data_IF_832694533724
#
_entry.id   IF_832694533724
#
_cell.length_a   1.000
_cell.length_b   1.000
_cell.length_c   1.000
_cell.angle_alpha   90.00
_cell.angle_beta   90.00
_cell.angle_gamma   90.00
#
_symmetry.space_group_name_H-M   'P 1'
#
loop_
_entity.id
_entity.type
_entity.pdbx_description
1 polymer ?
#
# COMPACT_ATOMS: atom_id res chain seq x y z
N UNK A 1 8.56 12.70 -15.07
CA UNK A 1 9.74 11.82 -14.36
C UNK A 1 9.39 11.76 -12.76
N UNK A 2 9.00 10.93 -12.39
CA UNK A 2 8.94 10.69 -10.62
C UNK A 2 10.52 10.81 -10.71
N UNK A 3 10.94 11.35 -8.95
CA UNK A 3 12.21 11.29 -8.85
C UNK A 3 12.04 10.26 -8.04
N UNK A 4 12.94 8.87 -8.30
CA UNK A 4 13.02 8.23 -7.16
C UNK A 4 14.83 8.24 -6.39
N UNK A 5 14.19 8.10 -5.04
CA UNK A 5 15.17 7.92 -4.23
C UNK A 5 15.86 6.73 -3.54
N UNK A 6 17.16 6.43 -3.77
CA UNK A 6 17.38 5.38 -2.92
C UNK A 6 17.46 5.47 -1.74
N UNK A 7 17.38 4.35 -1.01
CA UNK A 7 17.25 4.03 0.54
C UNK A 7 17.79 2.81 0.71
N UNK A 8 18.39 3.09 1.96
CA UNK A 8 18.84 1.62 2.82
C UNK A 8 17.79 0.98 3.19
N UNK A 9 17.65 -0.46 3.18
CA UNK A 9 17.06 -1.33 4.32
C UNK A 9 17.12 -1.31 5.41
N UNK A 10 18.79 -0.98 6.21
CA UNK A 10 18.91 -0.69 7.51
C UNK A 10 18.50 0.45 7.82
N UNK A 11 18.76 1.39 7.31
CA UNK A 11 18.00 2.63 7.60
C UNK A 11 16.51 2.85 8.16
N UNK A 12 15.77 2.09 6.90
CA UNK A 12 14.18 1.89 6.85
C UNK A 12 14.50 0.35 8.60
N UNK A 13 14.52 -0.25 8.80
CA UNK A 13 14.58 -1.24 9.85
C UNK A 13 14.80 -0.36 11.12
N UNK A 14 15.71 0.58 10.75
CA UNK A 14 16.28 1.32 12.65
C UNK A 14 14.39 2.31 12.33
N UNK A 15 14.24 3.02 11.87
CA UNK A 15 13.37 3.73 11.65
C UNK A 15 11.97 3.11 12.18
N UNK A 16 12.19 1.83 11.78
CA UNK A 16 10.95 0.76 12.49
C UNK A 16 11.26 0.44 13.96
N UNK A 17 12.05 0.01 13.95
CA UNK A 17 12.64 -0.88 15.49
C UNK A 17 12.41 0.74 16.73
N UNK A 18 12.57 2.16 16.64
CA UNK A 18 12.63 3.85 17.36
C UNK A 18 11.52 3.60 16.87
N UNK A 19 10.38 3.34 16.43
CA UNK A 19 9.04 4.12 15.84
C UNK A 19 8.34 3.42 17.33
N UNK A 20 6.93 3.87 17.53
CA UNK A 20 5.88 3.24 18.76
C UNK A 20 5.57 1.97 17.42
N UNK A 21 5.21 0.92 19.00
CA UNK A 21 4.45 -0.12 18.60
C UNK A 21 3.06 0.34 19.08
N UNK A 22 2.30 0.03 17.75
CA UNK A 22 0.68 0.18 17.55
C UNK A 22 -0.07 -0.92 17.68
N UNK A 23 0.38 -2.25 17.73
CA UNK A 23 -0.29 -3.11 17.78
C UNK A 23 -0.28 -3.75 19.17
N UNK A 24 -0.62 -3.80 20.25
CA UNK A 24 0.06 -3.64 21.43
C UNK A 24 0.76 -3.66 21.77
N UNK A 25 1.86 -4.40 21.93
CA UNK A 25 3.68 -4.27 22.11
C UNK A 25 4.42 -4.47 21.14
N UNK A 26 3.50 -5.30 19.84
CA UNK A 26 4.28 -5.08 18.57
C UNK A 26 3.98 -4.21 17.59
N UNK A 27 5.33 -3.95 16.80
CA UNK A 27 5.41 -3.02 15.14
C UNK A 27 5.08 -3.26 14.11
N UNK A 28 3.61 -3.33 13.63
CA UNK A 28 3.09 -4.09 12.70
C UNK A 28 3.37 -3.35 11.43
N UNK A 29 4.30 -4.07 10.79
CA UNK A 29 4.86 -3.46 9.67
C UNK A 29 3.83 -3.96 8.09
N UNK A 30 2.92 -3.10 7.56
CA UNK A 30 2.34 -3.56 6.27
C UNK A 30 3.28 -3.68 5.12
N UNK A 31 3.55 -4.63 4.01
CA UNK A 31 3.74 -4.08 2.51
C UNK A 31 2.48 -4.88 1.71
N UNK A 32 2.13 -3.79 0.97
CA UNK A 32 0.75 -3.66 0.17
C UNK A 32 1.27 -3.39 -0.87
N UNK A 33 -0.13 -3.82 -1.98
CA UNK A 33 0.45 -3.69 -3.49
C UNK A 33 0.34 -4.32 -4.44
N UNK A 34 -0.43 -4.42 -5.58
CA UNK A 34 -0.88 -5.23 -6.43
C UNK A 34 0.31 -5.92 -7.01
N UNK A 35 -0.43 -7.42 -6.96
CA UNK A 35 -0.05 -8.95 -7.13
C UNK A 35 0.95 -9.11 -8.62
N UNK A 36 2.04 -9.25 -8.38
CA UNK A 36 3.81 -9.32 -9.40
C UNK A 36 4.87 -8.04 -9.14
N UNK A 37 4.18 -7.07 -8.54
CA UNK A 37 4.73 -5.72 -7.63
C UNK A 37 5.89 -5.86 -7.39
N UNK A 38 6.24 -7.04 -6.22
CA UNK A 38 7.28 -7.51 -5.87
C UNK A 38 7.38 -7.29 -3.97
N UNK A 39 6.45 -7.35 -3.50
CA UNK A 39 6.18 -7.31 -2.27
C UNK A 39 6.88 -8.14 -1.12
N UNK A 40 6.87 -9.64 -1.81
CA UNK A 40 7.47 -10.41 -1.16
C UNK A 40 9.02 -10.31 -1.16
N UNK A 41 9.29 -9.95 -1.84
CA UNK A 41 11.06 -9.71 -1.84
C UNK A 41 11.19 -8.48 -1.18
N UNK A 42 10.72 -7.34 -1.23
CA UNK A 42 10.76 -6.09 -0.40
C UNK A 42 10.80 -6.82 1.20
N UNK A 43 9.20 -7.10 1.66
CA UNK A 43 9.08 -7.56 2.71
C UNK A 43 10.26 -8.72 3.66
N UNK A 44 10.68 -9.55 2.43
CA UNK A 44 11.54 -10.92 3.08
C UNK A 44 13.16 -10.08 3.37
N UNK A 45 13.89 -8.89 1.98
CA UNK A 45 14.96 -8.05 2.69
C UNK A 45 14.50 -6.84 4.21
N UNK A 46 13.30 -6.13 4.24
CA UNK A 46 13.31 -5.68 4.94
C UNK A 46 13.30 -6.63 6.79
N UNK A 47 12.73 -7.75 6.23
CA UNK A 47 12.50 -8.94 7.59
C UNK A 47 14.31 -9.38 7.72
N UNK A 48 15.41 -9.24 6.89
CA UNK A 48 16.17 -9.28 7.33
C UNK A 48 16.94 -8.31 7.85
N UNK A 49 16.94 -7.02 7.24
CA UNK A 49 17.34 -5.72 7.90
C UNK A 49 17.17 -5.52 9.39
N UNK A 50 15.88 -6.13 9.69
CA UNK A 50 15.09 -5.72 10.82
C UNK A 50 16.12 -6.72 11.90
N UNK A 51 16.03 -8.02 11.00
CA UNK A 51 17.00 -8.97 12.31
C UNK A 51 18.12 -8.76 12.55
N UNK A 52 19.09 -8.17 11.43
CA UNK A 52 20.28 -7.26 11.62
C UNK A 52 20.50 -6.24 12.33
N UNK A 53 19.65 -5.34 12.32
CA UNK A 53 19.28 -3.97 13.17
C UNK A 53 18.84 -4.77 14.89
N UNK A 54 18.22 -5.87 15.17
CA UNK A 54 17.77 -5.77 16.20
C UNK A 54 18.59 -6.74 16.67
N UNK A 55 19.33 -7.49 16.44
CA UNK A 55 19.69 -8.64 16.84
C UNK A 55 18.79 -9.89 17.52
N UNK A 56 17.88 -10.02 17.24
CA UNK A 56 16.37 -10.66 18.11
C UNK A 56 16.00 -11.92 17.19
N UNK A 57 16.80 -11.55 16.38
CA UNK A 57 15.92 -12.56 14.80
C UNK A 57 15.22 -12.33 13.82
N UNK A 58 14.96 -12.69 12.84
CA UNK A 58 14.30 -12.61 11.67
C UNK A 58 12.25 -12.26 12.37
N UNK A 59 11.83 -11.47 12.03
CA UNK A 59 10.65 -11.44 12.40
C UNK A 59 9.24 -11.91 11.61
N UNK A 60 7.96 -12.43 12.02
CA UNK A 60 7.39 -13.27 11.79
C UNK A 60 6.85 -12.31 10.42
N UNK A 61 6.78 -12.85 9.24
CA UNK A 61 6.31 -12.51 7.86
C UNK A 61 5.22 -13.48 7.69
N UNK A 62 3.89 -12.47 7.92
CA UNK A 62 2.68 -13.48 7.13
C UNK A 62 2.24 -12.90 5.87
N UNK A 63 2.29 -13.45 4.84
CA UNK A 63 1.94 -13.54 3.85
C UNK A 63 -0.03 -13.41 3.50
N UNK A 64 -0.55 -12.77 3.25
CA UNK A 64 -1.93 -12.77 2.81
C UNK A 64 -2.45 -14.10 1.70
N UNK A 65 -1.42 -14.19 1.31
CA UNK A 65 -2.10 -15.03 0.15
C UNK A 65 -1.91 -16.55 0.68
N UNK A 66 -1.22 -16.62 2.00
CA UNK A 66 -1.58 -18.36 2.94
C UNK A 66 -3.12 -18.05 3.33
N UNK A 67 -3.71 -17.09 3.50
CA UNK A 67 -4.98 -16.65 4.09
C UNK A 67 -6.50 -16.48 3.66
N UNK A 68 -5.84 -16.52 2.10
CA UNK A 68 -7.17 -16.73 0.81
C UNK A 68 -7.68 -18.17 0.64
N UNK A 69 -8.64 -18.12 0.80
CA UNK A 69 -9.58 -19.78 0.57
C UNK A 69 -10.42 -19.75 -1.08
N UNK A 70 -8.90 -19.67 -1.93
CA UNK A 70 -8.90 -19.75 -3.66
C UNK A 70 -9.26 -18.13 -3.90
N UNK A 71 -9.26 -18.09 -5.76
CA UNK A 71 -9.06 -16.96 -6.00
C UNK A 71 -10.60 -15.99 -5.96
N UNK A 72 -11.56 -16.07 -5.13
CA UNK A 72 -12.81 -15.09 -5.24
C UNK A 72 -12.56 -14.70 -3.55
N UNK A 73 -11.61 -15.35 -2.40
CA UNK A 73 -11.35 -14.84 -1.40
C UNK A 73 -10.16 -13.48 -1.52
N UNK A 74 -10.28 -12.89 -2.48
CA UNK A 74 -9.18 -11.38 -2.42
C UNK A 74 -9.62 -10.34 -1.74
N UNK A 75 -10.60 -10.25 -1.23
CA UNK A 75 -10.93 -9.29 -0.23
C UNK A 75 -11.36 -9.90 1.54
N UNK A 76 -12.01 -10.89 1.43
CA UNK A 76 -13.18 -11.45 2.08
C UNK A 76 -12.50 -12.28 3.09
N UNK A 77 -11.03 -12.50 2.72
CA UNK A 77 -10.36 -13.11 3.86
C UNK A 77 -9.60 -12.27 5.13
N UNK A 78 -10.24 -11.39 5.49
CA UNK A 78 -9.21 -10.65 6.90
C UNK A 78 -10.37 -11.02 7.21
N UNK A 79 -11.27 -11.62 7.69
CA UNK A 79 -11.65 -11.60 9.24
C UNK A 79 -10.48 -12.68 9.70
N UNK A 80 -10.27 -13.72 8.58
CA UNK A 80 -8.84 -14.93 9.19
C UNK A 80 -7.78 -14.18 9.68
N UNK A 81 -7.21 -13.21 9.31
CA UNK A 81 -5.96 -12.35 9.59
C UNK A 81 -6.61 -11.86 10.85
N UNK A 82 -7.63 -11.23 11.14
CA UNK A 82 -8.06 -10.38 12.41
C UNK A 82 -7.89 -11.40 13.23
N UNK A 83 -8.83 -12.54 13.19
CA UNK A 83 -9.29 -13.28 14.20
C UNK A 83 -7.99 -14.16 15.30
N UNK A 84 -7.38 -14.62 13.99
CA UNK A 84 -6.12 -15.95 13.89
C UNK A 84 -4.61 -15.23 14.22
N UNK A 85 -4.42 -14.06 13.84
CA UNK A 85 -3.28 -12.76 14.07
C UNK A 85 -3.71 -11.42 14.71
N UNK A 86 -4.44 -10.39 14.10
CA UNK A 86 -4.38 -9.50 14.72
C UNK A 86 -4.80 -8.68 15.92
N UNK A 87 -5.68 -9.59 16.36
CA UNK A 87 -6.62 -9.34 17.43
C UNK A 87 -5.59 -10.08 19.09
N UNK A 88 -5.22 -11.27 18.49
CA UNK A 88 -4.39 -12.44 19.61
C UNK A 88 -2.80 -11.30 20.08
N UNK A 89 -2.88 -10.88 18.54
CA UNK A 89 -1.30 -10.15 19.16
C UNK A 89 -1.46 -8.55 19.46
N UNK A 90 -2.55 -8.17 19.51
CA UNK A 90 -3.00 -6.77 19.74
C UNK A 90 -3.33 -7.25 21.32
N UNK A 91 -3.83 -8.26 21.86
CA UNK A 91 -3.92 -8.62 23.24
C UNK A 91 -2.62 -9.45 23.83
N UNK A 92 -1.67 -9.31 23.17
CA UNK A 92 -0.33 -9.37 24.05
C UNK A 92 -0.28 -11.16 23.54
N UNK A 93 -0.91 -11.43 23.11
CA UNK A 93 -0.87 -13.38 22.83
C UNK A 93 -0.41 -13.87 21.45
N UNK A 94 -0.01 -14.90 21.11
CA UNK A 94 0.28 -15.56 20.00
C UNK A 94 -0.57 -15.42 19.43
N UNK A 95 -0.04 -15.91 17.89
CA UNK A 95 -1.41 -16.22 16.68
C UNK A 95 -0.93 -17.28 16.61
N UNK A 96 -1.88 -17.50 15.37
CA UNK A 96 -1.71 -18.98 14.98
C UNK A 96 -2.74 -19.38 13.46
N UNK A 97 -2.21 -19.67 12.24
CA UNK A 97 -3.47 -19.29 11.36
C UNK A 97 -3.15 -20.62 10.06
N UNK A 98 -3.53 -21.25 9.53
CA UNK A 98 -3.78 -22.28 8.24
C UNK A 98 -3.24 -21.96 6.76
N UNK A 99 -2.31 -22.05 6.39
CA UNK A 99 -2.06 -21.76 5.38
C UNK A 99 -2.67 -22.55 4.11
N UNK A 100 -3.12 -21.95 2.92
CA UNK A 100 -3.99 -22.25 1.90
C UNK A 100 -3.24 -22.61 1.04
N UNK A 101 -3.37 -24.37 0.48
CA UNK A 101 -2.23 -24.55 -0.60
C UNK A 101 -3.08 -24.72 -1.63
N UNK A 102 -2.36 -24.18 -2.76
CA UNK A 102 -3.09 -23.97 -3.96
C UNK A 102 -3.21 -24.88 -4.94
N UNK A 103 -2.47 -25.53 -4.59
CA UNK A 103 -2.27 -27.27 -5.35
C UNK A 103 -3.32 -27.87 -4.64
N UNK A 104 -3.71 -27.96 -3.37
CA UNK A 104 -4.65 -28.66 -2.88
C UNK A 104 -6.30 -28.19 -2.83
N UNK A 105 -5.89 -26.96 -2.92
CA UNK A 105 -7.36 -26.37 -2.81
C UNK A 105 -7.94 -26.07 -1.70
N UNK A 106 -7.42 -26.45 -0.30
CA UNK A 106 -7.60 -26.24 1.00
C UNK A 106 -6.51 -25.78 1.87
N UNK A 107 -7.34 -25.36 3.07
CA UNK A 107 -6.11 -25.29 4.19
C UNK A 107 -5.36 -26.54 4.87
N UNK A 108 -4.31 -26.02 4.91
CA UNK A 108 -3.35 -27.51 5.35
C UNK A 108 -3.69 -27.31 7.30
N UNK A 109 -3.47 -28.51 7.40
CA UNK A 109 -3.58 -29.02 8.93
C UNK A 109 -2.64 -28.61 9.57
N UNK A 110 -2.08 -28.07 9.63
CA UNK A 110 -0.80 -27.34 10.23
C UNK A 110 -0.78 -26.21 10.60
N UNK A 111 -1.13 -25.55 11.78
CA UNK A 111 -0.94 -24.01 11.70
C UNK A 111 0.64 -23.59 11.92
N UNK A 112 0.71 -22.12 11.08
CA UNK A 112 1.73 -21.58 11.21
C UNK A 112 2.01 -20.60 12.61
N UNK A 113 2.17 -20.91 13.82
CA UNK A 113 2.53 -19.76 14.65
C UNK A 113 3.12 -18.48 14.15
N UNK A 114 2.38 -18.16 14.81
CA UNK A 114 2.85 -15.95 15.05
C UNK A 114 2.72 -15.65 16.45
N UNK A 115 4.76 -16.17 17.20
CA UNK A 115 4.95 -15.51 18.02
C UNK A 115 4.67 -14.14 18.63
N UNK A 116 4.48 -13.32 19.54
CA UNK A 116 4.43 -12.21 19.76
C UNK A 116 5.97 -11.55 19.88
N UNK A 117 6.23 -10.64 18.92
CA UNK A 117 7.70 -10.17 18.50
C UNK A 117 7.40 -9.16 18.48
N UNK A 118 8.86 -8.03 18.74
CA UNK A 118 8.64 -6.77 18.78
C UNK A 118 7.82 -6.20 17.13
N UNK A 119 8.58 -6.75 16.12
CA UNK A 119 7.80 -6.58 14.66
C UNK A 119 7.80 -7.69 14.54
N UNK A 120 6.31 -7.49 13.68
CA UNK A 120 5.88 -8.59 12.89
C UNK A 120 5.38 -7.54 11.29
N UNK A 121 5.29 -8.42 10.02
CA UNK A 121 5.78 -7.67 8.83
C UNK A 121 4.38 -8.66 7.92
N UNK A 122 3.14 -8.00 7.89
CA UNK A 122 2.08 -9.05 6.55
C UNK A 122 2.09 -7.81 5.39
N UNK A 123 2.66 -9.17 4.61
CA UNK A 123 2.50 -8.78 3.08
C UNK A 123 1.26 -9.28 2.28
N UNK A 124 0.84 -8.53 1.49
CA UNK A 124 0.26 -9.12 0.12
C UNK A 124 -0.54 -8.12 -0.39
N UNK A 125 -1.73 -8.73 -0.92
CA UNK A 125 -3.06 -7.23 -1.36
C UNK A 125 -3.51 -7.08 -0.66
N UNK A 126 -4.10 -5.29 -0.01
CA UNK A 126 -4.89 -5.32 0.76
C UNK A 126 -4.33 -4.73 2.23
N UNK A 127 -2.87 -5.28 2.55
CA UNK A 127 -2.18 -5.65 3.75
C UNK A 127 -2.30 -4.32 4.68
N UNK A 128 -2.18 -2.98 3.65
CA UNK A 128 -2.43 -1.66 4.66
C UNK A 128 -3.79 -1.01 4.03
N UNK A 129 -4.53 -1.51 4.15
CA UNK A 129 -6.23 -1.22 4.03
C UNK A 129 -6.80 -0.29 5.36
N UNK A 130 -7.45 0.44 5.32
CA UNK A 130 -8.18 1.65 5.81
C UNK A 130 -8.15 0.95 7.24
N UNK A 131 -9.06 -0.24 7.54
CA UNK A 131 -9.10 -0.85 8.81
C UNK A 131 -8.13 -1.11 9.42
N UNK A 132 -6.96 -1.26 9.39
CA UNK A 132 -5.59 -1.44 9.92
C UNK A 132 -4.66 -0.21 10.12
N UNK A 133 -5.04 0.61 9.29
CA UNK A 133 -4.12 2.22 9.41
C UNK A 133 -3.56 2.34 10.65
N UNK A 134 -4.40 2.32 11.34
CA UNK A 134 -3.91 3.48 12.76
C UNK A 134 -3.29 2.03 13.64
N UNK A 135 -3.13 1.07 13.12
CA UNK A 135 -2.09 0.01 14.28
C UNK A 135 -0.80 0.10 13.30
N UNK A 136 -0.56 0.16 11.95
CA UNK A 136 0.32 0.09 11.67
C UNK A 136 1.92 1.16 11.67
N UNK A 137 2.95 0.08 12.33
CA UNK A 137 3.86 0.98 13.04
C UNK A 137 4.95 1.86 11.51
N UNK A 138 4.49 1.15 9.73
CA UNK A 138 5.01 1.17 8.62
C UNK A 138 3.97 0.86 7.72
N UNK A 139 3.83 1.20 6.98
CA UNK A 139 3.02 1.17 5.93
C UNK A 139 3.77 1.40 4.55
N UNK A 140 4.06 -0.09 3.82
CA UNK A 140 4.64 0.21 2.20
C UNK A 140 4.13 0.13 1.20
N UNK A 141 3.76 0.84 0.12
CA UNK A 141 3.32 0.17 -1.38
C UNK A 141 4.19 -0.17 -2.67
N UNK A 142 4.08 -1.21 -2.82
CA UNK A 142 5.05 -1.72 -3.61
C UNK A 142 4.50 -1.59 -5.21
N UNK A 143 4.91 -0.85 -5.76
CA UNK A 143 4.39 -0.90 -7.16
C UNK A 143 5.36 -1.19 -8.63
N UNK A 144 4.92 -1.90 -9.64
CA UNK A 144 5.62 -2.06 -11.00
C UNK A 144 4.66 -1.84 -12.33
N UNK A 145 5.25 -1.66 -13.29
CA UNK A 145 4.61 -1.50 -14.57
C UNK A 145 3.72 -2.80 -14.52
N UNK A 146 1.98 -2.60 -15.15
CA UNK A 146 0.90 -4.00 -15.01
C UNK A 146 1.37 -4.57 -15.95
N UNK A 147 2.23 -4.56 -17.35
CA UNK A 147 2.44 -5.60 -18.16
C UNK A 147 3.48 -6.17 -17.46
N UNK A 148 4.70 -5.60 -16.73
CA UNK A 148 5.62 -6.37 -16.16
C UNK A 148 5.04 -7.29 -14.88
N UNK A 149 4.16 -6.93 -14.10
CA UNK A 149 3.22 -7.97 -12.92
C UNK A 149 2.75 -8.70 -13.81
N UNK A 150 2.01 -8.49 -14.73
CA UNK A 150 0.92 -9.69 -15.65
C UNK A 150 2.23 -10.89 -16.06
N UNK A 151 3.83 -10.60 -16.74
CA UNK A 151 4.24 -11.08 -17.00
C UNK A 151 5.05 -12.19 -16.25
N UNK A 152 5.35 -11.14 -15.03
CA UNK A 152 5.87 -12.04 -13.61
C UNK A 152 4.86 -13.11 -13.01
N UNK A 153 3.69 -12.94 -12.80
CA UNK A 153 2.71 -13.61 -12.62
C UNK A 153 2.45 -14.86 -13.91
N UNK A 154 2.32 -14.82 -14.87
CA UNK A 154 2.61 -15.94 -15.77
C UNK A 154 3.62 -16.73 -15.79
N UNK A 155 4.91 -16.07 -15.61
CA UNK A 155 5.95 -16.79 -15.56
C UNK A 155 6.52 -17.86 -14.48
N UNK A 156 5.55 -17.08 -13.33
CA UNK A 156 5.52 -18.23 -11.93
C UNK A 156 4.43 -19.22 -12.15
N UNK A 157 3.09 -18.96 -12.67
CA UNK A 157 1.92 -19.78 -12.17
C UNK A 157 1.69 -20.68 -13.52
N UNK A 158 1.91 -20.16 -14.59
CA UNK A 158 1.98 -20.57 -15.92
C UNK A 158 0.85 -20.13 -16.63
N UNK A 159 0.28 -19.61 -18.13
CA UNK A 159 -0.32 -19.11 -18.71
C UNK A 159 -2.03 -19.23 -18.59
N UNK A 160 -2.39 -20.50 -18.19
CA UNK A 160 -3.54 -21.38 -17.56
C UNK A 160 -4.25 -20.51 -16.32
N UNK A 161 -3.34 -19.63 -15.77
CA UNK A 161 -4.59 -18.26 -14.36
C UNK A 161 -4.69 -17.41 -15.42
N UNK A 162 -4.62 -17.26 -16.54
CA UNK A 162 -5.04 -16.27 -17.03
C UNK A 162 -6.00 -15.14 -16.78
N UNK A 163 -7.41 -16.34 -17.24
CA UNK A 163 -8.61 -15.91 -16.71
C UNK A 163 -8.63 -15.46 -15.30
N UNK A 164 -8.26 -15.83 -14.57
CA UNK A 164 -8.82 -15.34 -12.76
C UNK A 164 -7.74 -14.72 -12.78
N UNK A 165 -6.67 -13.98 -13.10
CA UNK A 165 -5.19 -13.35 -13.15
C UNK A 165 -6.01 -12.37 -13.54
N UNK A 166 -6.58 -11.94 -14.70
CA UNK A 166 -7.17 -10.98 -15.07
C UNK A 166 -8.26 -10.50 -14.33
N UNK A 167 -9.31 -11.35 -13.93
CA UNK A 167 -10.35 -10.86 -13.07
C UNK A 167 -9.71 -10.30 -11.63
N UNK A 168 -8.81 -10.95 -10.87
CA UNK A 168 -7.87 -10.54 -10.03
C UNK A 168 -7.30 -9.09 -9.92
N UNK A 169 -6.65 -8.79 -10.83
CA UNK A 169 -5.79 -7.76 -11.59
C UNK A 169 -7.31 -6.57 -11.59
N UNK A 170 -8.70 -6.59 -11.72
CA UNK A 170 -10.02 -5.76 -11.38
C UNK A 170 -9.97 -5.74 -10.39
N UNK A 171 -9.90 -6.04 -9.62
CA UNK A 171 -10.56 -6.28 -8.29
C UNK A 171 -9.59 -5.52 -7.60
N UNK A 172 -7.88 -5.89 -7.32
CA UNK A 172 -7.16 -5.13 -7.18
C UNK A 172 -6.76 -3.47 -7.43
N UNK A 173 -7.01 -2.80 -9.04
CA UNK A 173 -7.44 -1.83 -9.13
C UNK A 173 -9.00 -1.13 -8.38
N UNK A 174 -9.70 -1.91 -8.55
CA UNK A 174 -10.80 -1.21 -7.76
C UNK A 174 -10.73 -0.81 -6.25
N UNK A 175 -10.12 -1.70 -5.46
CA UNK A 175 -9.92 -2.13 -4.21
C UNK A 175 -8.69 -0.62 -3.80
N UNK A 176 -7.69 -0.61 -4.71
CA UNK A 176 -6.93 0.18 -4.40
C UNK A 176 -7.42 1.88 -4.99
N UNK A 177 -8.22 1.87 -5.77
CA UNK A 177 -8.91 3.06 -5.94
C UNK A 177 -9.87 3.69 -4.79
N UNK A 178 -10.89 2.54 -4.10
CA UNK A 178 -11.64 3.23 -3.00
C UNK A 178 -11.06 3.18 -2.06
N UNK A 179 -9.73 2.83 -2.08
CA UNK A 179 -9.04 2.57 -0.37
C UNK A 179 -8.14 3.83 -0.35
N UNK A 180 -7.79 3.82 -1.20
CA UNK A 180 -6.34 5.39 -1.39
C UNK A 180 -5.24 5.17 -1.31
N UNK A 181 -5.33 3.35 -1.54
CA UNK A 181 -3.94 3.16 -0.53
C UNK A 181 -2.64 3.63 -0.68
N UNK A 182 -2.22 3.76 -1.85
CA UNK A 182 -1.23 4.43 -1.98
C UNK A 182 -0.71 5.83 -2.00
N UNK A 183 -1.76 6.75 -1.51
CA UNK A 183 -1.41 7.72 -1.22
C UNK A 183 -1.92 7.75 0.62
N UNK A 184 -1.96 6.96 0.93
CA UNK A 184 -2.23 6.90 2.37
C UNK A 184 -0.98 5.81 3.16
N UNK A 185 0.22 5.25 2.82
CA UNK A 185 1.52 4.92 2.93
C UNK A 185 2.05 5.94 3.02
N UNK A 186 2.94 5.38 4.52
CA UNK A 186 4.39 5.87 4.62
C UNK A 186 5.13 6.23 3.31
N UNK A 187 5.63 4.90 2.79
CA UNK A 187 6.30 4.57 1.25
C UNK A 187 5.71 4.26 0.15
N UNK A 188 5.70 4.45 -1.13
CA UNK A 188 5.56 4.31 -2.39
C UNK A 188 7.29 3.62 -2.63
N UNK A 189 7.12 1.96 -2.97
CA UNK A 189 8.86 1.54 -3.52
C UNK A 189 8.04 1.26 -4.93
N UNK A 190 9.28 1.19 -5.85
CA UNK A 190 9.33 0.86 -7.07
C UNK A 190 9.91 -0.76 -6.97
N UNK A 191 9.17 -1.26 -7.39
CA UNK A 191 9.09 -2.79 -8.01
C UNK A 191 9.59 -3.23 -9.12
N UNK A 192 10.43 -2.61 -9.77
CA UNK A 192 11.13 -2.89 -10.98
C UNK A 192 11.89 -1.34 -11.56
N UNK A 193 12.50 -1.00 -10.33
CA UNK A 193 13.76 -0.13 -10.51
C UNK A 193 14.46 -0.23 -11.43
N UNK A 194 14.95 1.03 -12.82
CA UNK A 194 15.26 1.21 -13.66
C UNK A 194 17.32 1.49 -13.43
N UNK A 195 17.20 1.72 -12.43
CA UNK A 195 18.50 2.53 -11.83
C UNK A 195 19.22 1.10 -11.27
N UNK A 196 20.42 0.85 -12.06
CA UNK A 196 20.91 0.06 -11.11
C UNK A 196 21.70 0.08 -9.62
N UNK A 197 21.39 -0.69 -8.84
CA UNK A 197 21.94 -0.63 -7.53
C UNK A 197 22.13 -2.18 -6.69
N UNK A 198 22.67 -2.30 -6.10
CA UNK A 198 22.72 -3.58 -4.68
C UNK A 198 21.26 -3.44 -3.94
N UNK A 199 19.83 -4.29 -4.84
CA UNK A 199 18.80 -4.89 -4.38
C UNK A 199 18.85 -5.19 -3.00
N UNK A 200 19.93 -6.13 -2.20
CA UNK A 200 20.01 -6.74 -1.12
C UNK A 200 20.16 -5.76 -0.08
N UNK A 201 20.38 -4.51 -0.23
CA UNK A 201 20.39 -3.85 0.35
C UNK A 201 20.27 -2.25 0.39
N UNK A 202 19.63 -2.08 -1.18
CA UNK A 202 18.75 -0.53 -1.10
C UNK A 202 17.67 -1.04 -1.63
N UNK A 203 16.72 -0.05 -1.42
CA UNK A 203 15.27 0.08 -2.23
C UNK A 203 15.08 1.24 -2.78
N UNK A 204 14.27 1.58 -4.18
CA UNK A 204 13.93 2.88 -4.72
C UNK A 204 12.71 3.16 -4.04
N UNK A 205 12.46 4.61 -3.53
CA UNK A 205 11.43 4.97 -2.64
C UNK A 205 10.84 6.09 -4.18
N UNK A 206 9.62 5.72 -4.33
CA UNK A 206 8.85 6.96 -5.42
C UNK A 206 8.56 8.33 -5.04
N UNK A 207 8.72 9.26 -4.69
CA UNK A 207 8.46 10.77 -4.35
C UNK A 207 6.94 10.70 -5.04
N UNK A 208 6.21 10.91 -4.29
CA UNK A 208 5.13 11.63 -4.83
C UNK A 208 5.42 13.02 -5.45
N UNK A 209 4.30 13.15 -6.75
CA UNK A 209 4.49 14.46 -7.62
C UNK A 209 4.29 15.32 -6.60
N UNK A 210 4.78 16.70 -6.61
CA UNK A 210 3.85 17.55 -5.26
C UNK A 210 2.20 18.05 -6.08
N UNK A 211 1.59 17.81 -5.38
CA UNK A 211 0.14 18.36 -6.25
C UNK A 211 0.56 19.82 -6.68
N UNK A 212 0.22 19.64 -8.02
CA UNK A 212 0.28 20.49 -9.03
C UNK A 212 -0.24 21.87 -8.18
N UNK A 213 -0.03 22.84 -7.19
CA UNK A 213 -1.14 23.73 -6.71
C UNK A 213 -1.70 24.57 -7.94
N UNK A 214 -2.64 24.48 -8.15
CA UNK A 214 -2.94 24.74 -9.76
C UNK A 214 -3.45 26.49 -9.46
N UNK A 215 -2.45 26.99 -10.49
CA UNK A 215 -2.72 28.44 -10.38
C UNK A 215 -3.94 29.11 -10.82
N UNK A 216 -4.71 29.55 -9.80
CA UNK A 216 -5.93 30.63 -9.20
C UNK A 216 -6.59 31.06 -11.42
N UNK A 217 -7.25 31.32 -11.20
CA UNK A 217 -7.56 31.93 -12.52
C UNK A 217 -7.06 33.47 -12.28
N UNK A 218 -5.71 33.57 -13.27
CA UNK A 218 -5.28 35.00 -13.40
C UNK A 218 -6.52 36.30 -14.27
N UNK A 219 -7.11 37.01 -13.15
CA UNK A 219 -7.80 37.64 -13.35
C UNK A 219 -7.53 38.83 -14.45
N UNK A 220 -7.64 38.81 -15.35
CA UNK A 220 -7.32 39.26 -16.81
C UNK A 220 -8.23 40.81 -16.48
N UNK A 221 -7.66 41.83 -16.52
CA UNK A 221 -8.19 42.98 -15.86
C UNK A 221 -9.25 43.58 -17.55
N UNK A 222 -10.31 43.75 -16.80
CA UNK A 222 -11.15 44.32 -18.37
C UNK A 222 -11.10 45.95 -17.74
N UNK A 223 -10.12 46.49 -18.45
CA UNK A 223 -10.34 47.98 -19.27
C UNK A 223 -11.52 48.82 -19.04
N UNK A 224 -11.58 49.69 -17.78
CA UNK A 224 -12.74 50.75 -17.78
C UNK A 224 -12.47 51.65 -19.22
N UNK A 225 -13.37 51.72 -19.89
CA UNK A 225 -13.17 52.42 -20.79
C UNK A 225 -14.55 53.73 -20.41
N UNK A 226 -14.11 54.76 -19.85
CA UNK A 226 -15.01 55.65 -19.51
C UNK A 226 -15.71 56.12 -20.75
N UNK A 227 -17.02 56.44 -20.77
CA UNK A 227 -17.62 57.38 -21.93
C UNK A 227 -18.72 58.36 -21.05
N UNK A 228 -18.46 59.66 -21.00
CA UNK A 228 -18.83 60.98 -20.26
C UNK A 228 -19.67 61.52 -21.26
N UNK A 229 -21.14 61.55 -21.07
CA UNK A 229 -22.01 63.04 -21.60
C UNK A 229 -23.28 62.47 -21.87
N UNK A 230 -24.26 63.21 -21.27
CA UNK A 230 -25.10 63.83 -21.93
C UNK A 230 -26.72 63.97 -21.20
N UNK A 231 -26.93 65.23 -20.56
CA UNK A 231 -28.19 65.57 -19.71
C UNK A 231 -29.07 65.26 -20.89
N UNK A 232 -30.46 64.69 -20.13
CA UNK A 232 -31.41 65.52 -20.13
C UNK A 232 -32.83 65.18 -19.61
N UNK A 233 -33.55 66.07 -18.54
CA UNK A 233 -34.71 66.54 -18.16
C UNK A 233 -35.55 65.75 -18.89
N UNK A 234 -36.89 65.28 -18.19
CA UNK A 234 -38.27 65.69 -17.95
C UNK A 234 -39.30 64.99 -17.46
N UNK A 235 -39.52 64.97 -16.57
CA UNK A 235 -41.25 65.20 -16.01
C UNK A 235 -42.10 64.68 -16.21
N UNK A 236 -43.20 63.74 -15.28
CA UNK A 236 -44.73 64.05 -15.39
C UNK A 236 -45.53 62.93 -15.29
N UNK A 237 -46.12 62.08 -14.22
CA UNK A 237 -47.28 61.99 -14.09
C UNK A 237 -47.77 60.57 -14.09
N UNK A 238 -48.76 59.69 -14.08
CA UNK A 238 -49.88 60.14 -13.13
C UNK A 238 -50.48 58.19 -12.99
N UNK A 239 -51.10 58.66 -11.72
CA UNK A 239 -51.86 57.91 -11.33
C UNK A 239 -52.32 56.39 -12.37
N UNK A 240 -52.60 55.69 -11.68
CA UNK A 240 -53.73 54.96 -10.36
C UNK A 240 -53.78 53.67 -9.88
#
# INVERSE_FOLDING_TARGET
VAVAVMEAYADLAQRVLVGPARLGRTRLVAVDGPSGAGKSLFAARLADALATASGAGRPPVVHTDDLLDGWADQFSFWPRLEDSVLAPLRAGRPGAYHRYSWVRRAFLPDAVPVPVAPVVVVEGVSAARATVRRELSLSVFVTAPAALRLSRAVTRDGPQILPELHRWHAGERAHFAADDTARCVDLVVDGAPRLPHDAQRYYLRRRARPANRGGGPRMDGVDQVRHDAGKSTTTRRGSR
#
